data_IF_399134213771
#
_entry.id   IF_399134213771
#
_cell.length_a   1.000
_cell.length_b   1.000
_cell.length_c   1.000
_cell.angle_alpha   90.00
_cell.angle_beta   90.00
_cell.angle_gamma   90.00
#
_symmetry.space_group_name_H-M   'P 1'
#
loop_
_entity.id
_entity.type
_entity.pdbx_description
1 polymer ?
#
# COMPACT_ATOMS: atom_id res chain seq x y z
N UNK A 1 24.90 48.63 -70.29
CA UNK A 1 25.44 47.48 -70.19
C UNK A 1 26.51 47.68 -69.09
N UNK A 2 26.59 47.03 -68.23
CA UNK A 2 27.17 46.78 -66.68
C UNK A 2 29.05 47.46 -67.05
N UNK A 3 29.46 47.77 -66.15
CA UNK A 3 29.53 47.82 -64.88
C UNK A 3 30.18 49.01 -63.75
N UNK A 4 29.17 48.79 -62.41
CA UNK A 4 29.60 48.82 -60.84
C UNK A 4 30.63 49.55 -60.29
N UNK A 5 30.53 50.79 -60.11
CA UNK A 5 29.96 51.20 -58.09
C UNK A 5 31.53 51.15 -57.37
N UNK A 6 31.71 52.23 -57.27
CA UNK A 6 32.36 52.44 -55.75
C UNK A 6 32.45 54.09 -55.50
N UNK A 7 32.21 54.15 -53.90
CA UNK A 7 32.63 55.09 -53.40
C UNK A 7 31.47 55.34 -52.43
N UNK A 8 32.01 54.73 -50.76
CA UNK A 8 32.69 56.37 -50.03
C UNK A 8 31.39 57.32 -49.38
N UNK A 9 30.77 57.54 -48.31
CA UNK A 9 31.63 57.63 -46.96
C UNK A 9 30.60 57.80 -45.90
N UNK A 10 30.85 57.44 -44.34
CA UNK A 10 30.72 58.26 -42.78
C UNK A 10 29.38 58.52 -42.91
N UNK A 11 29.21 57.84 -41.73
CA UNK A 11 29.27 58.46 -40.05
C UNK A 11 28.43 57.93 -39.23
N UNK A 12 29.19 57.50 -38.06
CA UNK A 12 28.62 57.63 -36.12
C UNK A 12 27.61 57.45 -35.83
N UNK A 13 27.15 55.69 -35.32
CA UNK A 13 27.25 56.14 -33.63
C UNK A 13 26.03 56.09 -33.36
N UNK A 14 25.69 54.58 -32.81
CA UNK A 14 24.73 54.32 -31.89
C UNK A 14 24.98 53.09 -30.80
N UNK A 15 25.18 53.52 -29.80
CA UNK A 15 25.32 52.59 -28.41
C UNK A 15 24.40 51.44 -28.55
N UNK A 16 24.81 50.49 -28.49
CA UNK A 16 23.80 48.82 -27.77
C UNK A 16 24.49 48.53 -26.92
N UNK A 17 23.89 48.45 -25.65
CA UNK A 17 24.31 47.87 -24.46
C UNK A 17 23.69 46.07 -25.02
N UNK A 18 24.84 45.51 -25.11
CA UNK A 18 23.92 43.51 -25.05
C UNK A 18 24.39 43.00 -23.87
N UNK A 19 23.13 43.20 -23.20
CA UNK A 19 22.72 42.46 -21.77
C UNK A 19 22.57 40.93 -21.92
N UNK A 20 24.23 40.03 -21.98
CA UNK A 20 24.17 38.75 -21.58
C UNK A 20 23.64 38.04 -20.62
N UNK A 21 22.55 37.44 -21.33
CA UNK A 21 21.10 36.60 -20.23
C UNK A 21 22.32 35.20 -20.23
N UNK A 22 23.44 35.28 -19.11
CA UNK A 22 23.68 33.78 -18.74
C UNK A 22 22.43 32.96 -18.63
N UNK A 23 22.04 32.36 -19.28
CA UNK A 23 20.83 31.29 -18.42
C UNK A 23 21.66 30.11 -18.21
N UNK A 24 21.64 30.32 -16.59
CA UNK A 24 21.81 29.12 -15.94
C UNK A 24 21.63 27.97 -15.79
N UNK A 25 21.83 27.06 -16.81
CA UNK A 25 21.15 25.68 -16.92
C UNK A 25 21.06 25.24 -15.03
N UNK A 26 20.07 25.21 -14.24
CA UNK A 26 19.90 24.21 -13.32
C UNK A 26 19.75 23.15 -13.32
N UNK A 27 20.59 22.36 -12.66
CA UNK A 27 20.45 20.80 -13.20
C UNK A 27 19.21 19.86 -12.84
N UNK A 28 18.46 19.93 -13.58
CA UNK A 28 18.01 19.12 -14.13
C UNK A 28 18.18 17.84 -13.10
N UNK A 29 18.14 17.76 -11.82
CA UNK A 29 18.08 16.34 -11.50
C UNK A 29 16.84 15.55 -11.61
N UNK A 30 16.88 14.66 -12.17
CA UNK A 30 16.01 13.60 -12.32
C UNK A 30 15.40 13.06 -11.20
N UNK A 31 13.86 13.69 -11.55
CA UNK A 31 13.46 13.11 -10.49
C UNK A 31 13.07 11.94 -10.89
N UNK A 32 13.53 10.78 -10.83
CA UNK A 32 13.23 9.45 -10.79
C UNK A 32 12.25 9.20 -9.75
N UNK A 33 10.98 9.32 -10.35
CA UNK A 33 9.81 9.28 -9.79
C UNK A 33 9.41 7.66 -10.13
N UNK A 34 10.31 7.04 -10.53
CA UNK A 34 10.40 5.63 -10.86
C UNK A 34 9.43 4.94 -9.27
N UNK A 35 8.54 4.08 -9.85
CA UNK A 35 7.70 3.21 -9.07
C UNK A 35 8.52 2.25 -7.87
N UNK A 36 8.28 2.08 -6.99
CA UNK A 36 9.01 0.82 -5.92
C UNK A 36 8.09 0.14 -5.96
N UNK A 37 8.16 -0.54 -7.35
CA UNK A 37 7.59 -1.96 -7.53
C UNK A 37 8.27 -3.32 -6.83
N UNK A 38 7.34 -4.10 -6.51
CA UNK A 38 8.67 -5.37 -5.87
C UNK A 38 8.39 -6.64 -7.18
N UNK A 39 9.83 -6.62 -7.29
CA UNK A 39 9.81 -7.56 -8.08
C UNK A 39 9.64 -9.46 -7.90
N UNK A 40 9.51 -10.01 -8.83
CA UNK A 40 9.23 -11.58 -8.61
C UNK A 40 10.56 -11.78 -8.21
N UNK A 41 10.22 -12.61 -7.13
CA UNK A 41 11.18 -13.53 -6.15
C UNK A 41 11.82 -12.59 -5.01
N UNK A 42 11.40 -11.05 -4.88
CA UNK A 42 11.20 -10.01 -3.81
C UNK A 42 10.54 -11.08 -2.60
N UNK A 43 11.86 -10.30 -1.34
CA UNK A 43 11.56 -10.80 -0.27
C UNK A 43 11.37 -9.14 0.90
N UNK A 44 10.47 -9.40 1.08
CA UNK A 44 9.42 -7.93 1.84
C UNK A 44 9.63 -8.51 3.39
N UNK A 45 10.70 -7.72 4.10
CA UNK A 45 10.58 -7.47 5.96
C UNK A 45 9.73 -5.95 5.96
N UNK A 46 8.67 -6.10 6.78
CA UNK A 46 8.35 -5.34 7.40
C UNK A 46 8.27 -5.30 9.01
N UNK A 47 9.29 -4.02 9.05
CA UNK A 47 10.18 -3.63 10.72
C UNK A 47 9.56 -2.32 10.50
N UNK A 48 9.21 -2.10 12.21
CA UNK A 48 8.56 -1.44 12.78
C UNK A 48 7.88 -1.88 14.08
N UNK A 49 7.44 -0.64 14.48
CA UNK A 49 6.75 -0.78 16.15
C UNK A 49 5.29 -1.40 16.00
N UNK A 50 4.52 -0.85 16.99
CA UNK A 50 3.31 -1.72 17.06
C UNK A 50 2.18 -1.58 15.89
N UNK A 51 2.68 -0.41 14.76
CA UNK A 51 2.17 -0.31 13.37
C UNK A 51 2.70 -1.69 12.73
N UNK A 52 3.57 -2.27 12.86
CA UNK A 52 3.84 -3.37 12.08
C UNK A 52 3.17 -5.21 12.38
N UNK A 53 3.79 -4.96 13.37
CA UNK A 53 3.46 -5.95 14.67
C UNK A 53 2.01 -6.33 14.75
N UNK A 54 0.98 -5.26 14.37
CA UNK A 54 -1.03 -5.54 14.65
C UNK A 54 -1.05 -5.82 12.94
N UNK A 55 -0.19 -5.82 12.14
CA UNK A 55 -0.70 -5.92 11.04
C UNK A 55 -0.66 -7.32 10.55
N UNK A 56 -0.10 -8.98 11.51
CA UNK A 56 -0.47 -9.99 11.72
C UNK A 56 -1.95 -10.37 12.26
N UNK A 57 -2.51 -9.49 12.89
CA UNK A 57 -3.53 -9.98 13.15
C UNK A 57 -4.51 -9.30 11.84
N UNK A 58 -4.64 -8.64 11.07
CA UNK A 58 -5.53 -7.93 10.16
C UNK A 58 -5.25 -8.22 8.53
N UNK A 59 -3.74 -8.20 7.95
CA UNK A 59 -3.53 -8.90 6.89
C UNK A 59 -3.73 -7.76 5.89
N UNK A 60 -4.23 -7.01 5.74
CA UNK A 60 -4.65 -5.68 4.20
C UNK A 60 -3.35 -5.48 3.64
N UNK A 61 -2.53 -5.09 4.18
CA UNK A 61 -1.10 -4.43 3.76
C UNK A 61 -0.44 -5.56 2.84
N UNK A 62 -0.42 -6.93 3.48
CA UNK A 62 0.25 -7.91 2.83
C UNK A 62 -0.72 -8.20 1.94
N UNK A 63 -2.23 -8.13 1.66
CA UNK A 63 -3.33 -8.85 1.19
C UNK A 63 -3.07 -7.96 -0.24
N UNK A 64 -2.71 -6.32 0.15
CA UNK A 64 -3.18 -5.68 -0.92
C UNK A 64 -1.64 -5.73 -1.77
N UNK A 65 -0.51 -5.74 -1.44
CA UNK A 65 0.78 -5.86 -2.16
C UNK A 65 0.69 -7.10 -2.75
N UNK A 66 0.22 -7.91 -2.40
CA UNK A 66 -0.08 -9.59 -3.00
C UNK A 66 -1.15 -10.10 -4.29
N UNK A 67 -1.92 -8.95 -3.91
CA UNK A 67 -3.16 -8.88 -5.29
C UNK A 67 -2.86 -7.79 -6.05
N UNK A 68 -1.94 -6.68 -5.98
CA UNK A 68 -1.25 -5.62 -7.26
C UNK A 68 -0.59 -6.59 -8.37
N UNK A 69 0.24 -7.71 -7.98
CA UNK A 69 1.14 -8.68 -8.24
C UNK A 69 0.84 -9.83 -8.42
N UNK A 70 -0.62 -10.67 -8.97
CA UNK A 70 -0.66 -11.84 -8.70
C UNK A 70 0.35 -12.77 -9.75
N UNK A 71 0.80 -12.47 -10.71
CA UNK A 71 1.63 -13.25 -11.21
C UNK A 71 3.51 -13.05 -10.67
N UNK A 72 3.96 -12.31 -9.67
CA UNK A 72 5.13 -11.82 -9.18
C UNK A 72 5.31 -13.24 -8.02
N UNK A 73 6.31 -13.53 -7.55
CA UNK A 73 6.85 -14.55 -6.43
C UNK A 73 7.06 -13.67 -5.79
N UNK A 74 6.25 -13.10 -4.47
CA UNK A 74 6.44 -12.34 -3.42
C UNK A 74 6.46 -12.45 -2.23
N UNK A 75 7.44 -12.37 -1.43
CA UNK A 75 7.22 -13.34 0.16
C UNK A 75 7.49 -12.21 1.35
N UNK A 76 6.25 -12.14 1.99
CA UNK A 76 6.52 -11.35 2.95
C UNK A 76 6.83 -12.03 4.60
N UNK A 77 7.69 -11.08 5.02
CA UNK A 77 8.25 -11.77 6.60
C UNK A 77 7.96 -10.09 7.46
N UNK A 78 7.40 -10.21 8.73
CA UNK A 78 6.42 -9.16 9.58
C UNK A 78 7.22 -9.51 10.72
N UNK A 79 8.36 -8.43 11.14
CA UNK A 79 9.72 -8.49 12.36
C UNK A 79 9.24 -7.24 13.07
N UNK A 80 7.95 -6.88 12.94
CA UNK A 80 7.17 -5.42 13.76
C UNK A 80 7.49 -6.35 15.15
N UNK A 81 7.78 -4.93 15.99
CA UNK A 81 7.86 -5.25 17.61
C UNK A 81 7.13 -4.42 18.09
N UNK A 82 5.82 -4.79 18.98
CA UNK A 82 5.08 -3.33 19.69
C UNK A 82 6.33 -3.29 20.61
N UNK A 83 6.26 -1.57 21.13
CA UNK A 83 7.01 -0.48 21.94
C UNK A 83 8.51 -0.60 21.27
N UNK A 84 8.30 -1.52 20.20
CA UNK A 84 10.36 -1.15 19.42
C UNK A 84 10.42 0.27 18.68
N UNK A 85 11.90 0.72 18.89
CA UNK A 85 12.62 1.84 18.83
C UNK A 85 13.66 1.52 17.22
N UNK A 86 14.18 2.83 16.97
CA UNK A 86 14.82 1.89 15.64
C UNK A 86 16.43 1.49 16.35
N UNK A 87 16.74 1.66 17.55
CA UNK A 87 17.86 1.23 18.23
C UNK A 87 17.71 -0.48 18.58
N UNK A 88 15.97 -0.96 18.53
CA UNK A 88 15.97 -2.31 18.90
C UNK A 88 15.43 -2.07 20.37
N UNK A 89 14.96 -1.55 20.87
CA UNK A 89 14.86 -1.27 22.55
C UNK A 89 14.64 -2.10 22.78
N UNK A 90 12.82 -2.62 22.21
CA UNK A 90 12.35 -3.80 22.87
C UNK A 90 12.57 -5.29 22.53
N UNK A 91 13.67 -4.87 21.59
CA UNK A 91 14.25 -6.13 21.54
C UNK A 91 15.30 -7.09 22.26
N UNK A 92 15.58 -5.77 22.81
CA UNK A 92 16.20 -6.37 24.42
C UNK A 92 16.02 -6.98 25.43
N UNK A 93 14.78 -7.50 25.44
CA UNK A 93 14.31 -7.67 26.51
C UNK A 93 14.92 -7.61 28.11
N UNK A 94 15.30 -8.40 28.89
CA UNK A 94 16.00 -8.17 30.17
C UNK A 94 17.68 -7.87 29.64
N UNK A 95 18.02 -7.85 28.80
CA UNK A 95 19.47 -7.68 28.13
C UNK A 95 19.70 -6.05 27.81
N UNK A 96 20.90 -5.23 27.85
CA UNK A 96 21.11 -3.54 28.11
C UNK A 96 20.80 -3.90 26.10
N UNK A 97 20.33 -2.35 26.38
CA UNK A 97 19.66 -1.95 24.88
C UNK A 97 20.89 -1.89 23.74
N UNK A 98 21.92 -2.10 23.53
CA UNK A 98 22.94 -3.04 22.62
C UNK A 98 22.53 -3.93 21.92
N UNK A 99 21.78 -5.42 23.02
CA UNK A 99 21.88 -6.24 23.09
C UNK A 99 20.50 -6.09 21.92
N UNK A 100 19.50 -5.50 21.93
CA UNK A 100 18.37 -5.15 20.87
C UNK A 100 18.83 -5.18 19.87
N UNK A 101 19.28 -3.81 19.14
CA UNK A 101 20.57 -3.78 18.08
C UNK A 101 20.64 -5.31 17.53
N UNK A 102 21.53 -6.08 18.29
CA UNK A 102 22.09 -7.25 17.66
C UNK A 102 21.00 -7.98 17.60
N UNK A 103 20.12 -8.18 18.08
CA UNK A 103 18.45 -8.87 17.74
C UNK A 103 17.60 -8.27 16.57
N UNK A 104 18.00 -7.25 16.32
CA UNK A 104 17.35 -6.58 15.29
C UNK A 104 17.63 -7.15 14.36
N UNK A 105 19.26 -7.11 14.21
CA UNK A 105 20.16 -7.98 12.58
C UNK A 105 19.94 -9.19 12.42
N UNK A 106 19.91 -9.52 13.66
CA UNK A 106 19.33 -11.32 13.62
C UNK A 106 17.93 -11.64 12.92
N UNK A 107 16.81 -10.90 13.25
CA UNK A 107 15.50 -10.98 12.57
C UNK A 107 15.31 -10.44 11.24
N UNK A 108 16.42 -9.71 10.75
CA UNK A 108 16.67 -8.92 9.59
C UNK A 108 17.41 -10.29 9.18
N UNK A 109 18.47 -10.74 9.19
CA UNK A 109 19.13 -11.84 8.73
C UNK A 109 17.98 -13.17 8.89
N UNK A 110 17.15 -13.57 9.35
CA UNK A 110 16.04 -14.72 9.06
C UNK A 110 15.01 -14.02 8.63
N UNK A 111 14.90 -12.82 8.38
CA UNK A 111 14.00 -12.08 7.07
C UNK A 111 14.71 -12.13 5.56
N UNK A 112 15.78 -12.45 5.87
CA UNK A 112 16.78 -11.97 4.49
C UNK A 112 15.66 -11.24 3.80
N UNK A 113 15.76 -9.82 3.60
CA UNK A 113 15.23 -9.04 2.77
C UNK A 113 15.70 -9.26 1.28
N UNK A 114 15.13 -8.45 0.16
CA UNK A 114 15.99 -7.84 -0.93
C UNK A 114 14.73 -6.54 -0.26
N UNK A 115 14.15 -6.17 0.39
CA UNK A 115 13.38 -5.14 0.56
C UNK A 115 13.15 -5.06 2.11
N UNK A 116 13.31 -4.00 2.88
CA UNK A 116 12.94 -3.58 3.99
C UNK A 116 11.87 -2.45 3.84
N UNK A 117 10.60 -2.71 4.25
CA UNK A 117 9.43 -1.87 4.47
C UNK A 117 9.75 -1.06 5.97
N UNK A 118 10.10 -0.05 6.48
CA UNK A 118 10.03 0.58 8.02
C UNK A 118 9.15 1.67 8.18
N UNK A 119 8.78 1.78 9.47
CA UNK A 119 7.78 2.62 10.34
C UNK A 119 8.39 2.67 11.15
N UNK A 120 8.62 4.34 11.77
CA UNK A 120 8.64 4.59 12.90
C UNK A 120 8.27 5.78 13.25
N UNK A 121 8.83 6.34 14.35
CA UNK A 121 8.69 7.90 14.70
C UNK A 121 7.39 8.27 15.34
N UNK A 122 6.25 7.47 15.18
CA UNK A 122 5.32 7.97 16.00
C UNK A 122 5.16 7.82 18.13
N UNK A 123 6.20 7.18 18.27
CA UNK A 123 6.04 7.09 19.44
C UNK A 123 7.44 8.29 19.98
N UNK A 124 8.64 7.98 18.88
CA UNK A 124 9.59 8.94 19.67
C UNK A 124 8.93 10.66 19.54
N UNK A 125 7.77 11.18 18.52
CA UNK A 125 7.43 12.45 18.50
C UNK A 125 6.84 12.68 19.76
N UNK A 126 6.53 11.98 20.18
CA UNK A 126 5.93 12.25 22.08
C UNK A 126 7.10 13.30 22.87
N UNK A 127 8.40 13.04 22.44
CA UNK A 127 9.61 13.52 22.97
C UNK A 127 9.39 15.15 22.33
N UNK A 128 8.59 15.34 21.45
CA UNK A 128 8.60 16.99 20.92
C UNK A 128 9.97 17.25 19.96
N UNK A 129 10.27 18.10 19.86
CA UNK A 129 11.54 18.69 18.71
C UNK A 129 12.80 18.67 19.79
N UNK A 130 12.56 18.73 20.53
CA UNK A 130 14.18 18.30 21.68
C UNK A 130 14.58 16.27 21.18
N UNK A 131 13.56 16.16 21.15
CA UNK A 131 13.84 14.44 20.71
C UNK A 131 13.79 14.26 19.24
N UNK A 132 14.16 15.52 18.46
CA UNK A 132 14.33 15.21 17.17
C UNK A 132 15.62 14.55 16.50
N UNK A 133 16.75 15.64 17.02
CA UNK A 133 18.35 14.81 16.37
C UNK A 133 18.47 13.60 16.75
N UNK A 134 18.14 13.26 18.51
CA UNK A 134 18.23 11.93 18.54
C UNK A 134 18.07 10.37 17.99
N UNK A 135 16.43 11.01 17.71
CA UNK A 135 15.53 9.96 16.73
C UNK A 135 15.81 9.81 15.55
N UNK A 136 16.70 10.98 14.44
CA UNK A 136 17.59 11.49 13.06
C UNK A 136 18.51 9.90 13.54
N UNK A 137 19.80 10.52 14.35
CA UNK A 137 20.64 9.34 14.35
C UNK A 137 20.59 8.33 14.73
N UNK A 138 19.80 8.10 15.62
CA UNK A 138 19.09 6.42 15.80
C UNK A 138 18.29 6.12 14.61
N UNK A 139 17.80 5.95 13.39
CA UNK A 139 17.37 6.28 12.35
C UNK A 139 18.45 6.49 10.97
N UNK A 140 19.30 6.99 11.37
CA UNK A 140 20.66 7.20 10.28
C UNK A 140 21.38 5.74 10.63
N UNK A 141 21.82 5.23 11.66
CA UNK A 141 22.10 4.20 12.33
C UNK A 141 21.43 2.74 11.91
N UNK A 142 20.04 2.90 12.09
CA UNK A 142 19.61 1.75 11.71
C UNK A 142 19.69 1.57 9.91
N UNK A 143 19.33 2.51 9.17
CA UNK A 143 19.69 2.51 8.07
C UNK A 143 21.12 1.91 7.41
N UNK A 144 21.79 2.31 8.38
CA UNK A 144 23.33 1.78 7.91
C UNK A 144 23.59 0.13 8.57
N UNK A 145 22.89 0.06 9.07
CA UNK A 145 22.59 -1.48 9.99
C UNK A 145 21.91 -1.99 8.90
N UNK A 146 20.90 -2.17 8.06
CA UNK A 146 20.08 -2.90 6.98
C UNK A 146 21.22 -2.54 5.74
N UNK A 147 21.80 -1.62 5.37
CA UNK A 147 22.43 -1.81 4.38
C UNK A 147 23.89 -2.31 4.29
N UNK A 148 24.28 -3.02 6.22
CA UNK A 148 25.48 -3.51 6.05
C UNK A 148 25.52 -4.61 6.17
N UNK A 149 23.90 -5.33 6.44
CA UNK A 149 23.59 -6.71 6.40
C UNK A 149 22.87 -7.23 5.36
N UNK A 150 22.43 -6.30 4.07
CA UNK A 150 21.79 -6.47 3.22
C UNK A 150 22.03 -5.66 2.05
N UNK A 151 21.73 -5.75 1.07
CA UNK A 151 21.54 -5.20 -0.36
C UNK A 151 19.98 -4.54 -0.74
N UNK A 152 19.30 -4.94 0.70
CA UNK A 152 17.61 -4.71 0.80
C UNK A 152 17.63 -3.35 -0.29
N UNK A 153 16.43 -3.06 -0.97
CA UNK A 153 16.07 -1.72 -0.88
C UNK A 153 15.03 -0.81 0.25
N UNK A 154 15.35 0.17 0.02
CA UNK A 154 14.88 1.01 1.72
C UNK A 154 13.47 1.72 0.90
N UNK A 155 12.39 1.20 1.71
CA UNK A 155 10.76 1.66 1.76
C UNK A 155 11.12 2.81 3.54
N UNK A 156 10.53 3.70 2.99
CA UNK A 156 10.77 4.54 4.80
C UNK A 156 8.84 4.98 4.47
N UNK A 157 8.24 4.35 5.56
CA UNK A 157 6.69 4.94 5.67
C UNK A 157 6.23 5.63 6.80
N UNK A 158 5.73 7.04 6.57
CA UNK A 158 5.43 8.30 7.65
C UNK A 158 4.59 7.31 8.91
N UNK A 159 5.07 8.07 9.98
CA UNK A 159 3.64 7.61 10.37
C UNK A 159 2.14 8.07 10.44
N UNK A 160 1.17 7.11 10.83
CA UNK A 160 -0.54 7.71 10.35
C UNK A 160 -0.59 8.94 11.72
N UNK A 161 -1.58 10.02 11.17
CA UNK A 161 -1.62 11.59 12.40
C UNK A 161 -2.76 10.41 12.61
N UNK A 162 -2.64 11.13 14.20
CA UNK A 162 -3.50 10.34 15.36
C UNK A 162 -4.93 11.30 15.13
N UNK A 163 -5.64 10.40 15.78
CA UNK A 163 -7.31 10.56 15.25
C UNK A 163 -7.61 11.40 16.48
N UNK A 164 -8.69 11.92 16.59
CA UNK A 164 -9.63 12.90 17.31
C UNK A 164 -10.46 12.10 17.99
N UNK A 165 -11.39 11.43 19.24
CA UNK A 165 -11.64 10.64 19.63
C UNK A 165 -13.03 11.29 20.60
N UNK A 166 -13.23 12.39 19.96
CA UNK A 166 -13.84 13.45 20.84
C UNK A 166 -13.67 13.83 22.09
N UNK A 167 -14.56 13.75 22.85
CA UNK A 167 -14.10 14.66 24.39
C UNK A 167 -13.21 13.50 25.16
N UNK A 168 -13.28 12.51 25.29
CA UNK A 168 -13.05 11.36 26.07
C UNK A 168 -11.34 11.47 26.14
N UNK A 169 -10.38 11.71 25.20
CA UNK A 169 -9.28 12.18 24.99
C UNK A 169 -8.42 13.09 24.85
N UNK A 170 -7.41 13.47 25.14
CA UNK A 170 -7.03 14.72 24.84
C UNK A 170 -6.92 14.71 23.41
N UNK A 171 -6.91 16.06 22.86
CA UNK A 171 -7.23 16.43 21.60
C UNK A 171 -6.00 16.55 21.02
N UNK A 172 -5.53 15.87 19.43
CA UNK A 172 -4.92 15.31 18.88
C UNK A 172 -3.48 16.72 18.27
N UNK A 173 -4.04 17.95 18.34
CA UNK A 173 -4.10 19.06 17.39
C UNK A 173 -2.47 19.18 17.61
N UNK A 174 -1.90 19.38 18.97
CA UNK A 174 -0.29 19.60 19.74
C UNK A 174 0.21 18.63 18.81
N UNK A 175 -0.11 17.40 19.03
CA UNK A 175 0.94 16.00 19.30
C UNK A 175 1.05 15.82 17.61
N UNK A 176 -0.25 16.15 17.26
CA UNK A 176 -0.44 16.11 15.13
C UNK A 176 0.85 17.15 15.16
N UNK A 177 1.40 18.33 15.52
CA UNK A 177 2.41 19.21 15.10
C UNK A 177 3.41 18.70 15.45
N UNK A 178 3.71 18.11 16.78
CA UNK A 178 4.77 18.02 16.86
C UNK A 178 5.32 16.74 15.77
N UNK A 179 4.58 15.43 15.61
CA UNK A 179 4.69 14.37 15.02
C UNK A 179 4.88 15.01 13.16
N UNK A 180 4.27 15.90 12.59
CA UNK A 180 4.63 16.49 11.42
C UNK A 180 6.20 16.79 11.50
N UNK A 181 6.88 17.12 12.21
CA UNK A 181 7.97 17.47 12.36
C UNK A 181 9.38 16.40 11.91
N UNK A 182 8.59 15.24 12.68
CA UNK A 182 8.90 13.78 12.53
C UNK A 182 9.22 12.90 11.06
N UNK A 183 8.01 13.47 11.09
CA UNK A 183 7.24 12.63 9.14
C UNK A 183 8.35 13.62 8.57
N UNK A 184 8.29 15.10 8.84
CA UNK A 184 9.27 16.04 7.48
C UNK A 184 11.07 15.33 7.87
N UNK A 185 11.36 14.90 8.99
CA UNK A 185 12.60 14.58 9.28
C UNK A 185 12.54 13.10 8.24
N UNK A 186 11.62 11.91 8.48
CA UNK A 186 11.70 11.02 7.57
C UNK A 186 12.15 11.30 6.12
N UNK A 187 11.27 12.16 5.38
CA UNK A 187 11.39 12.58 3.82
C UNK A 187 12.44 12.71 4.18
N UNK A 188 13.19 13.94 4.85
CA UNK A 188 14.25 14.08 4.46
C UNK A 188 15.12 12.86 4.16
N UNK A 189 15.23 12.16 5.57
CA UNK A 189 16.10 11.24 5.34
C UNK A 189 16.17 10.09 4.08
N UNK A 190 14.92 10.02 3.75
CA UNK A 190 14.67 8.68 2.88
C UNK A 190 15.31 9.80 1.19
N UNK A 191 15.24 10.68 0.97
CA UNK A 191 15.90 11.55 0.36
C UNK A 191 17.13 11.48 0.08
N UNK A 192 17.91 11.90 1.27
CA UNK A 192 19.31 11.74 1.24
C UNK A 192 20.18 10.53 1.41
N UNK A 193 19.30 9.25 1.54
CA UNK A 193 19.92 7.98 1.37
C UNK A 193 19.32 7.35 0.34
N UNK A 194 18.46 8.22 -0.49
CA UNK A 194 17.80 7.42 -1.84
C UNK A 194 17.02 6.28 -1.77
N UNK A 195 16.30 5.90 -0.29
CA UNK A 195 15.06 5.94 0.16
C UNK A 195 13.90 5.97 -0.61
N UNK A 196 13.17 4.79 -1.00
CA UNK A 196 11.97 5.41 -0.98
C UNK A 196 11.21 5.75 -0.01
N UNK A 197 9.68 6.78 0.31
CA UNK A 197 9.25 7.47 0.89
C UNK A 197 7.79 7.54 0.57
N UNK A 198 6.76 7.15 1.59
CA UNK A 198 5.64 6.90 1.28
C UNK A 198 4.75 7.82 2.38
N UNK A 199 4.19 8.73 2.26
CA UNK A 199 3.62 9.80 3.13
C UNK A 199 2.50 9.26 2.98
N UNK A 200 2.15 8.24 4.45
CA UNK A 200 0.92 7.91 5.26
C UNK A 200 0.14 9.21 6.81
N UNK A 201 1.24 10.55 6.67
CA UNK A 201 0.55 11.38 7.31
C UNK A 201 -0.48 12.25 7.08
N UNK A 202 0.14 12.35 5.68
CA UNK A 202 -0.66 13.76 4.73
C UNK A 202 -1.86 12.98 3.74
N UNK A 203 -1.96 11.55 4.04
CA UNK A 203 -2.76 10.97 3.30
C UNK A 203 -4.02 10.14 4.15
N UNK A 204 -4.09 10.16 5.00
CA UNK A 204 -5.09 9.38 5.88
C UNK A 204 -6.15 10.76 6.49
N UNK A 205 -7.61 10.60 6.35
CA UNK A 205 -8.28 12.07 7.07
C UNK A 205 -8.93 11.06 8.48
N UNK A 206 -8.29 12.21 9.12
CA UNK A 206 -8.53 11.89 10.87
C UNK A 206 -9.56 12.86 11.45
N UNK A 207 -10.32 13.53 10.81
CA UNK A 207 -11.55 14.28 11.54
C UNK A 207 -13.00 13.83 11.10
N UNK A 208 -12.68 12.89 12.00
CA UNK A 208 -14.12 11.74 10.94
C UNK A 208 -15.40 12.25 12.16
N UNK A 209 -15.81 13.15 13.11
CA UNK A 209 -16.57 13.79 13.59
C UNK A 209 -16.92 15.08 12.68
N UNK A 210 -15.98 15.73 12.25
CA UNK A 210 -16.23 17.55 11.68
C UNK A 210 -16.64 16.56 9.89
N UNK A 211 -16.20 15.82 8.89
CA UNK A 211 -16.51 15.15 7.98
C UNK A 211 -16.80 13.77 8.25
N UNK A 212 -17.84 13.48 9.21
CA UNK A 212 -19.07 12.66 9.01
C UNK A 212 -18.31 11.26 8.28
N UNK A 213 -16.97 10.80 8.74
CA UNK A 213 -16.40 9.82 8.07
C UNK A 213 -15.97 8.32 9.33
N UNK A 214 -16.17 7.68 8.83
CA UNK A 214 -16.36 6.09 9.93
C UNK A 214 -14.27 6.39 10.71
N UNK A 215 -14.95 6.52 11.80
CA UNK A 215 -13.28 6.27 12.51
C UNK A 215 -11.98 4.89 11.80
N UNK A 216 -10.90 5.45 11.83
CA UNK A 216 -9.64 4.35 11.53
C UNK A 216 -8.71 4.03 12.54
N UNK A 217 -9.24 4.43 13.79
CA UNK A 217 -8.08 4.15 14.86
C UNK A 217 -8.99 3.76 16.41
N UNK A 218 -8.52 2.85 16.67
CA UNK A 218 -9.70 2.30 17.78
C UNK A 218 -9.31 3.77 19.45
N UNK A 219 -8.03 3.70 19.28
CA UNK A 219 -7.72 4.92 20.98
C UNK A 219 -6.81 5.80 20.16
N UNK A 220 -7.08 6.47 19.29
CA UNK A 220 -6.65 7.77 18.38
C UNK A 220 -5.23 7.27 17.67
N UNK A 221 -4.83 6.50 18.09
CA UNK A 221 -2.83 6.14 17.75
C UNK A 221 -2.82 4.75 16.77
N UNK A 222 -4.02 3.60 17.24
CA UNK A 222 -3.53 2.22 16.88
C UNK A 222 -4.90 2.01 15.82
N UNK A 223 -4.00 1.97 14.15
CA UNK A 223 -5.56 1.75 13.29
C UNK A 223 -6.42 0.76 14.04
N UNK A 224 -7.83 0.50 13.46
CA UNK A 224 -8.45 -0.44 13.59
C UNK A 224 -8.63 -1.49 12.04
N UNK A 225 -8.80 -1.95 11.53
CA UNK A 225 -8.87 -2.89 10.43
C UNK A 225 -9.11 -1.56 9.19
N UNK A 226 -10.37 -1.00 9.43
CA UNK A 226 -10.33 0.03 8.44
C UNK A 226 -9.51 0.78 8.12
N UNK A 227 -8.24 1.56 8.94
CA UNK A 227 -7.39 2.13 9.12
C UNK A 227 -6.20 1.38 8.18
N UNK A 228 -6.30 -0.04 8.80
CA UNK A 228 -5.23 -0.86 7.98
C UNK A 228 -5.61 -0.61 6.46
N UNK A 229 -6.89 -0.60 6.25
CA UNK A 229 -7.46 -1.12 4.62
C UNK A 229 -7.00 -0.14 3.95
N UNK A 230 -7.36 1.55 4.71
CA UNK A 230 -6.44 2.51 3.91
C UNK A 230 -5.36 2.28 3.81
N UNK A 231 -4.71 2.40 4.44
CA UNK A 231 -3.45 2.51 4.73
C UNK A 231 -2.62 1.30 3.44
N UNK A 232 -3.25 0.39 3.35
CA UNK A 232 -2.42 -0.68 2.52
C UNK A 232 -3.02 0.33 1.20
N UNK A 233 -4.22 0.59 0.98
CA UNK A 233 -4.12 1.41 -0.48
C UNK A 233 -3.28 2.20 -0.86
N UNK A 234 -3.29 3.58 0.45
CA UNK A 234 -1.68 4.35 0.00
C UNK A 234 -0.35 3.40 -0.59
N UNK A 235 -0.27 2.51 0.26
CA UNK A 235 1.03 1.62 0.14
C UNK A 235 1.07 1.23 -1.31
N UNK A 236 0.41 0.62 -1.81
CA UNK A 236 -0.12 -0.06 -3.08
C UNK A 236 -0.13 1.13 -4.36
N UNK A 237 -0.77 2.04 -3.82
CA UNK A 237 -0.44 3.29 -4.61
C UNK A 237 0.67 3.85 -4.60
N UNK A 238 1.61 4.55 -3.61
CA UNK A 238 2.95 5.02 -3.92
C UNK A 238 3.74 3.88 -4.42
N UNK A 239 3.56 1.90 -4.51
CA UNK A 239 4.52 1.31 -4.76
C UNK A 239 4.08 0.66 -6.37
N UNK A 240 2.88 1.23 -6.70
CA UNK A 240 2.91 0.90 -8.30
C UNK A 240 2.44 1.87 -9.17
N UNK A 241 2.31 2.05 -10.41
CA UNK A 241 2.87 3.33 -11.32
C UNK A 241 1.37 4.08 -11.43
N UNK A 242 0.36 2.85 -11.75
CA UNK A 242 -0.83 2.90 -12.35
C UNK A 242 -2.27 2.37 -11.25
N UNK A 243 -3.08 3.48 -11.48
CA UNK A 243 -4.46 3.56 -10.28
C UNK A 243 -4.80 1.92 -9.80
N UNK A 244 -5.65 2.17 -8.79
CA UNK A 244 -6.14 0.96 -8.47
C UNK A 244 -7.28 0.83 -9.19
N UNK A 245 -8.31 1.29 -9.70
CA UNK A 245 -9.69 0.98 -10.00
C UNK A 245 -9.57 -0.13 -11.45
N UNK A 246 -10.13 -0.71 -11.60
CA UNK A 246 -10.83 -1.39 -12.42
C UNK A 246 -12.17 -0.76 -13.63
N UNK A 247 -12.19 -0.95 -14.87
CA UNK A 247 -13.39 -0.19 -15.55
C UNK A 247 -13.44 -1.03 -16.87
N UNK A 248 -14.29 -1.28 -17.43
CA UNK A 248 -14.61 -2.09 -18.52
C UNK A 248 -16.01 -1.36 -18.87
N UNK A 249 -16.61 -0.90 -20.54
CA UNK A 249 -17.20 -0.88 -21.01
C UNK A 249 -17.62 -1.70 -21.84
N UNK A 250 -18.95 -2.40 -22.48
CA UNK A 250 -19.69 -3.36 -22.74
C UNK A 250 -20.75 -2.93 -23.52
N UNK A 251 -20.50 -2.96 -24.80
CA UNK A 251 -21.84 -2.93 -25.52
C UNK A 251 -22.96 -3.39 -25.39
N UNK A 252 -24.47 -3.20 -25.85
CA UNK A 252 -25.76 -4.65 -25.52
C UNK A 252 -24.94 -5.78 -26.97
N UNK A 253 -23.96 -5.56 -27.76
CA UNK A 253 -24.18 -6.99 -28.52
C UNK A 253 -22.91 -7.79 -27.80
N UNK A 254 -22.56 -7.38 -26.72
CA UNK A 254 -21.33 -8.05 -26.11
C UNK A 254 -20.09 -7.89 -26.69
N UNK A 255 -19.54 -6.64 -26.83
CA UNK A 255 -18.57 -6.25 -27.45
C UNK A 255 -18.13 -5.41 -26.26
N UNK A 256 -16.65 -5.69 -26.25
CA UNK A 256 -15.75 -4.43 -24.82
C UNK A 256 -15.46 -3.38 -26.41
N UNK A 257 -15.56 -2.07 -25.63
CA UNK A 257 -15.17 -0.82 -26.13
C UNK A 257 -13.72 -0.08 -25.48
N UNK A 258 -13.80 -0.33 -24.25
CA UNK A 258 -12.86 0.41 -23.31
C UNK A 258 -11.98 -0.52 -22.07
N UNK A 259 -11.21 -1.13 -21.63
CA UNK A 259 -10.95 -1.55 -20.16
C UNK A 259 -9.38 -1.59 -19.70
N UNK A 260 -9.71 -1.34 -18.33
CA UNK A 260 -8.52 -1.34 -17.69
C UNK A 260 -8.33 -2.07 -16.51
N UNK A 261 -7.86 -2.87 -16.12
CA UNK A 261 -7.19 -3.99 -15.24
C UNK A 261 -8.30 -4.80 -15.30
N UNK A 262 -9.07 -5.45 -16.22
CA UNK A 262 -10.49 -6.31 -16.54
C UNK A 262 -10.27 -6.28 -18.26
N UNK A 263 -10.04 -8.40 -18.86
CA UNK A 263 -10.89 -8.58 -19.46
C UNK A 263 -12.13 -9.06 -19.59
N UNK A 264 -13.11 -8.82 -21.16
CA UNK A 264 -13.90 -9.33 -21.18
C UNK A 264 -13.46 -10.80 -22.22
N UNK A 265 -13.93 -11.90 -21.39
CA UNK A 265 -13.79 -13.17 -22.68
C UNK A 265 -14.89 -13.99 -23.04
N UNK A 266 -16.23 -13.86 -22.72
CA UNK A 266 -16.97 -13.77 -23.23
C UNK A 266 -17.98 -13.64 -23.23
N UNK A 267 -18.68 -13.02 -24.38
CA UNK A 267 -20.63 -12.44 -24.22
C UNK A 267 -21.17 -13.57 -24.93
N UNK A 268 -22.75 -13.73 -23.92
CA UNK A 268 -23.82 -14.18 -24.71
C UNK A 268 -25.20 -12.88 -24.84
N UNK A 269 -25.73 -12.53 -26.05
CA UNK A 269 -26.60 -12.10 -26.05
C UNK A 269 -28.19 -12.54 -26.20
N UNK A 270 -28.90 -13.08 -25.02
CA UNK A 270 -30.48 -12.42 -25.61
C UNK A 270 -31.20 -12.16 -25.75
N UNK A 271 -32.78 -12.30 -26.20
CA UNK A 271 -33.45 -11.10 -26.31
C UNK A 271 -33.96 -10.47 -24.58
N UNK A 272 -33.96 -11.13 -23.61
CA UNK A 272 -33.89 -10.47 -22.48
C UNK A 272 -32.86 -10.28 -21.29
N UNK A 273 -31.42 -10.48 -21.30
CA UNK A 273 -30.20 -10.56 -20.63
C UNK A 273 -29.37 -10.45 -21.54
N UNK A 274 -28.35 -10.18 -20.87
CA UNK A 274 -26.50 -10.22 -21.69
C UNK A 274 -25.73 -10.65 -19.97
N UNK A 275 -25.34 -11.89 -20.83
CA UNK A 275 -24.46 -12.21 -19.80
C UNK A 275 -23.22 -11.65 -20.42
N UNK A 276 -22.18 -11.59 -19.35
CA UNK A 276 -20.67 -11.52 -19.86
C UNK A 276 -20.19 -12.37 -18.65
N UNK A 277 -18.74 -12.53 -19.15
CA UNK A 277 -17.34 -13.22 -18.58
C UNK A 277 -16.60 -12.63 -18.23
N UNK A 278 -16.19 -11.73 -17.42
CA UNK A 278 -15.01 -11.38 -17.32
C UNK A 278 -13.86 -11.76 -16.48
N UNK A 279 -12.85 -11.89 -16.79
CA UNK A 279 -11.29 -11.69 -16.46
C UNK A 279 -10.54 -10.80 -15.16
N UNK A 280 -10.38 -10.25 -14.36
CA UNK A 280 -9.74 -9.86 -13.62
C UNK A 280 -8.03 -9.41 -13.94
N UNK A 281 -7.77 -8.78 -13.98
CA UNK A 281 -5.77 -8.42 -13.95
C UNK A 281 -5.45 -8.86 -12.14
N UNK A 282 -5.88 -8.72 -11.52
CA UNK A 282 -6.00 -8.67 -10.29
C UNK A 282 -7.03 -8.75 -9.47
N UNK A 283 -7.03 -9.23 -8.23
CA UNK A 283 -8.43 -8.95 -6.64
C UNK A 283 -8.76 -7.98 -6.66
N UNK A 284 -9.59 -7.58 -6.16
CA UNK A 284 -10.76 -6.20 -5.47
C UNK A 284 -10.41 -6.48 -4.55
N UNK A 285 -9.94 -5.44 -3.76
CA UNK A 285 -9.29 -5.45 -1.74
C UNK A 285 -10.21 -4.87 -1.11
N UNK A 286 -11.33 -4.31 -1.87
CA UNK A 286 -12.57 -3.17 -0.68
C UNK A 286 -13.35 -4.40 -1.04
N UNK A 287 -13.90 -4.88 0.51
CA UNK A 287 -15.13 -5.71 0.88
C UNK A 287 -15.69 -4.54 1.14
N UNK A 288 -16.11 -2.89 1.74
CA UNK A 288 -16.80 -2.49 2.26
C UNK A 288 -17.91 -1.74 1.93
N UNK A 289 -18.88 -1.21 2.27
CA UNK A 289 -19.93 -0.32 1.85
C UNK A 289 -19.47 1.13 2.00
N UNK A 290 -19.62 1.82 1.32
CA UNK A 290 -18.84 3.08 1.46
C UNK A 290 -18.46 4.11 0.71
N UNK A 291 -18.28 5.22 0.80
CA UNK A 291 -17.81 6.59 0.09
C UNK A 291 -16.31 6.29 -0.50
N UNK A 292 -15.25 4.90 -0.69
CA UNK A 292 -14.18 5.33 -1.17
C UNK A 292 -13.93 3.65 -2.09
N UNK A 293 -14.94 2.72 -2.25
CA UNK A 293 -14.43 1.52 -2.89
C UNK A 293 -14.56 2.10 -4.70
N UNK A 294 -13.74 1.78 -4.99
CA UNK A 294 -13.49 2.08 -6.66
C UNK A 294 -12.72 0.33 -6.78
N UNK A 295 -13.72 -0.26 -6.34
CA UNK A 295 -13.56 -1.92 -6.97
C UNK A 295 -13.53 -1.85 -8.63
N UNK A 296 -14.76 -1.67 -9.23
CA UNK A 296 -15.41 -2.11 -10.78
C UNK A 296 -16.24 -0.57 -11.21
N UNK A 297 -16.11 -0.42 -12.12
CA UNK A 297 -16.60 0.63 -12.74
C UNK A 297 -17.49 0.14 -14.03
N UNK A 298 -18.76 -0.52 -14.15
CA UNK A 298 -18.85 -1.00 -15.33
C UNK A 298 -19.89 -0.53 -16.29
N UNK A 299 -19.61 -0.10 -17.07
CA UNK A 299 -20.82 0.29 -18.13
C UNK A 299 -20.97 -0.36 -19.27
N UNK A 300 -22.43 -0.14 -19.50
CA UNK A 300 -23.04 -0.76 -20.27
C UNK A 300 -23.33 0.44 -21.44
N UNK A 301 -23.07 0.03 -22.91
CA UNK A 301 -23.42 1.22 -23.87
C UNK A 301 -24.57 0.53 -24.85
N UNK A 302 -25.35 1.30 -25.49
CA UNK A 302 -25.92 0.71 -26.55
C UNK A 302 -27.43 0.25 -26.05
N UNK A 303 -27.79 0.33 -24.09
CA UNK A 303 -28.76 -0.18 -24.29
C UNK A 303 -29.98 0.52 -24.75
N UNK A 304 -31.44 0.00 -25.02
CA UNK A 304 -32.87 0.60 -24.68
C UNK A 304 -33.34 1.14 -24.03
N UNK A 305 -33.83 2.44 -24.33
CA UNK A 305 -34.44 2.74 -23.07
C UNK A 305 -35.20 1.63 -22.23
N UNK A 306 -35.24 2.20 -21.00
CA UNK A 306 -35.52 1.27 -19.75
C UNK A 306 -34.40 0.95 -18.20
N UNK A 307 -35.30 0.35 -17.25
CA UNK A 307 -34.49 -0.47 -16.27
C UNK A 307 -33.41 -1.69 -16.36
N UNK A 308 -32.76 -1.91 -16.10
CA UNK A 308 -31.79 -2.70 -16.30
C UNK A 308 -30.72 -3.31 -14.64
N UNK A 309 -31.01 -4.36 -14.29
CA UNK A 309 -30.16 -4.51 -12.94
C UNK A 309 -29.44 -5.43 -13.19
N UNK A 310 -28.01 -5.39 -12.96
CA UNK A 310 -26.77 -6.91 -12.85
C UNK A 310 -27.24 -7.85 -12.14
N UNK A 311 -26.81 -8.73 -12.40
CA UNK A 311 -26.81 -10.14 -11.34
C UNK A 311 -25.48 -10.82 -11.54
N UNK A 312 -25.28 -11.26 -10.13
CA UNK A 312 -24.15 -12.20 -9.49
C UNK A 312 -24.76 -13.71 -9.02
N UNK A 313 -25.37 -14.71 -9.70
CA UNK A 313 -25.40 -15.70 -9.16
C UNK A 313 -27.08 -15.37 -8.27
N UNK A 314 -27.59 -14.84 -9.34
CA UNK A 314 -29.13 -14.41 -8.46
C UNK A 314 -29.12 -13.08 -7.82
N UNK A 315 -27.85 -12.66 -7.33
CA UNK A 315 -27.78 -11.68 -6.22
C UNK A 315 -27.35 -10.19 -7.46
N UNK A 316 -28.69 -9.21 -6.84
CA UNK A 316 -28.48 -8.30 -7.53
C UNK A 316 -27.47 -7.45 -6.98
N UNK A 317 -26.41 -6.92 -8.13
CA UNK A 317 -25.07 -5.78 -7.69
C UNK A 317 -25.30 -4.68 -7.64
N UNK A 318 -26.33 -4.36 -9.12
CA UNK A 318 -26.74 -2.82 -9.37
C UNK A 318 -27.78 -2.71 -9.85
N UNK A 319 -28.63 -1.74 -10.23
CA UNK A 319 -29.56 -1.60 -10.78
C UNK A 319 -29.69 0.21 -11.06
N UNK A 320 -29.96 0.15 -12.41
CA UNK A 320 -30.29 1.76 -12.75
C UNK A 320 -30.65 1.88 -14.62
N UNK A 321 -31.44 3.27 -14.79
CA UNK A 321 -31.32 3.30 -16.15
C UNK A 321 -30.69 3.11 -16.85
N UNK A 322 -30.79 2.45 -18.64
CA UNK A 322 -30.35 2.46 -19.88
C UNK A 322 -29.27 3.56 -19.79
N UNK A 323 -29.44 4.79 -19.55
CA UNK A 323 -28.75 6.18 -19.54
C UNK A 323 -27.55 6.21 -18.36
N UNK A 324 -27.85 5.51 -17.25
CA UNK A 324 -26.54 5.86 -15.53
C UNK A 324 -25.83 4.75 -16.04
N UNK A 325 -26.86 3.40 -16.79
CA UNK A 325 -25.50 2.75 -16.81
C UNK A 325 -24.75 2.62 -18.35
N UNK A 326 -25.27 3.88 -18.95
CA UNK A 326 -24.12 4.18 -20.16
C UNK A 326 -23.31 5.40 -19.43
N UNK A 327 -23.04 5.78 -18.49
CA UNK A 327 -22.16 6.84 -17.93
C UNK A 327 -20.90 6.09 -16.84
N UNK A 328 -21.57 4.59 -16.54
CA UNK A 328 -20.91 3.63 -15.69
C UNK A 328 -21.45 3.76 -14.34
N UNK A 329 -21.09 2.40 -13.69
CA UNK A 329 -21.94 2.16 -12.30
C UNK A 329 -20.73 1.83 -11.67
N UNK A 330 -20.08 2.49 -11.07
CA UNK A 330 -19.16 2.14 -9.86
C UNK A 330 -19.82 0.70 -8.89
N UNK A 331 -19.39 -0.83 -8.79
CA UNK A 331 -19.53 -1.23 -8.04
C UNK A 331 -19.12 -1.09 -6.64
N UNK A 332 -19.89 -1.40 -5.44
CA UNK A 332 -19.87 -1.33 -4.50
C UNK A 332 -19.14 -2.64 -3.79
N UNK A 333 -19.49 -3.51 -4.39
CA UNK A 333 -18.96 -5.27 -4.46
C UNK A 333 -18.98 -6.11 -5.52
N UNK A 334 -17.80 -6.85 -5.81
CA UNK A 334 -17.68 -7.82 -6.92
C UNK A 334 -17.17 -9.34 -6.39
N UNK A 335 -17.37 -10.42 -7.26
CA UNK A 335 -16.87 -11.89 -6.60
C UNK A 335 -15.89 -12.18 -6.56
N UNK A 336 -14.29 -11.24 -7.11
CA UNK A 336 -13.25 -11.28 -6.46
C UNK A 336 -12.77 -10.50 -5.36
N UNK A 337 -14.16 -9.57 -4.49
CA UNK A 337 -13.94 -9.74 -3.36
C UNK A 337 -13.52 -10.94 -1.94
N UNK A 338 -14.47 -11.99 -2.92
CA UNK A 338 -15.03 -12.91 -1.49
C UNK A 338 -13.30 -13.65 -1.62
N UNK A 339 -12.96 -13.85 -3.10
CA UNK A 339 -11.42 -14.78 -3.31
C UNK A 339 -10.49 -13.67 -2.30
N UNK A 340 -10.81 -12.52 -2.66
CA UNK A 340 -9.50 -11.39 -1.47
C UNK A 340 -9.99 -11.68 0.20
N UNK A 341 -11.04 -11.87 0.06
CA UNK A 341 -11.11 -12.28 1.64
C UNK A 341 -10.64 -13.20 1.92
N UNK A 342 -10.84 -14.71 1.33
CA UNK A 342 -9.82 -15.87 1.39
C UNK A 342 -8.76 -15.65 1.27
N UNK A 343 -7.85 -14.87 0.16
CA UNK A 343 -6.71 -14.63 0.98
C UNK A 343 -5.88 -13.98 1.81
N UNK A 344 -6.43 -12.74 2.14
CA UNK A 344 -6.75 -12.04 3.41
C UNK A 344 -6.37 -13.09 4.92
N UNK A 345 -7.71 -14.40 4.98
CA UNK A 345 -7.54 -14.96 5.97
C UNK A 345 -6.65 -16.03 5.50
N UNK A 346 -6.02 -16.34 4.80
CA UNK A 346 -5.08 -16.80 4.46
C UNK A 346 -3.42 -16.31 5.02
N UNK A 347 -3.45 -15.54 4.55
CA UNK A 347 -2.30 -14.70 4.88
C UNK A 347 -1.80 -14.66 6.32
N UNK A 348 -2.98 -13.74 7.06
CA UNK A 348 -3.08 -13.58 8.38
C UNK A 348 -2.45 -15.28 9.17
N UNK A 349 -3.35 -15.93 9.01
CA UNK A 349 -3.02 -17.84 9.58
C UNK A 349 -1.44 -17.87 9.10
N UNK A 350 -0.84 -17.63 7.71
CA UNK A 350 0.73 -17.62 7.57
C UNK A 350 1.47 -16.86 8.52
N UNK A 351 1.14 -15.43 8.26
CA UNK A 351 1.63 -14.40 9.12
C UNK A 351 1.57 -14.84 11.03
N UNK A 352 0.81 -15.46 11.25
CA UNK A 352 0.43 -15.87 12.71
C UNK A 352 1.20 -17.30 12.93
N UNK A 353 1.58 -18.18 11.87
CA UNK A 353 2.90 -19.17 11.90
C UNK A 353 4.07 -18.67 11.78
N UNK A 354 4.13 -17.46 11.13
CA UNK A 354 5.73 -16.94 11.29
C UNK A 354 5.82 -16.71 12.24
N UNK A 355 5.07 -15.77 13.07
CA UNK A 355 5.40 -14.78 14.37
C UNK A 355 5.75 -15.90 15.66
N UNK A 356 4.95 -17.20 15.41
CA UNK A 356 5.08 -18.25 16.51
C UNK A 356 6.39 -18.93 16.26
N UNK A 357 6.82 -18.81 14.83
CA UNK A 357 7.83 -19.75 14.90
C UNK A 357 9.12 -18.52 15.37
N UNK A 358 9.48 -17.42 14.73
CA UNK A 358 10.45 -16.20 15.07
C UNK A 358 10.15 -15.71 15.85
N UNK A 359 9.35 -15.16 17.23
CA UNK A 359 8.98 -14.88 18.07
C UNK A 359 7.98 -15.79 19.00
N UNK A 360 8.56 -17.10 19.91
CA UNK A 360 7.56 -17.95 20.92
C UNK A 360 7.31 -16.79 21.95
N UNK A 361 6.33 -17.06 22.18
CA UNK A 361 6.11 -16.69 23.62
C UNK A 361 7.25 -16.50 24.72
N UNK A 362 8.00 -17.98 25.06
CA UNK A 362 8.83 -18.21 25.44
C UNK A 362 10.17 -18.22 25.68
N UNK A 363 10.75 -16.99 24.89
CA UNK A 363 11.89 -16.69 24.03
C UNK A 363 13.19 -16.61 25.43
N UNK A 364 12.75 -16.71 26.35
CA UNK A 364 13.62 -16.68 27.81
C UNK A 364 13.63 -17.89 27.59
N UNK A 365 13.13 -18.83 27.73
CA UNK A 365 13.26 -20.69 28.17
C UNK A 365 13.87 -21.03 26.83
N UNK A 366 13.46 -20.68 25.36
CA UNK A 366 13.93 -21.48 24.41
C UNK A 366 15.31 -20.61 23.77
N UNK A 367 15.61 -19.69 24.00
CA UNK A 367 16.61 -18.89 23.84
C UNK A 367 17.77 -18.14 24.40
N UNK A 368 16.68 -17.74 25.64
CA UNK A 368 17.26 -16.74 26.97
C UNK A 368 18.25 -17.74 27.73
N UNK A 369 18.42 -16.61 28.85
CA UNK A 369 19.06 -17.27 29.89
C UNK A 369 18.66 -18.36 30.67
N UNK A 370 17.32 -19.07 30.60
CA UNK A 370 16.83 -20.10 30.79
C UNK A 370 16.61 -20.94 30.33
N UNK A 371 17.27 -21.28 28.99
CA UNK A 371 17.29 -22.13 28.22
C UNK A 371 17.81 -23.56 28.76
N UNK A 372 18.24 -23.64 29.66
CA UNK A 372 18.66 -25.07 29.98
C UNK A 372 17.53 -25.51 30.62
N UNK A 373 16.51 -25.11 30.52
CA UNK A 373 14.88 -25.65 30.95
C UNK A 373 14.07 -26.20 29.82
N UNK A 374 14.08 -25.45 28.94
CA UNK A 374 13.02 -25.56 27.50
C UNK A 374 13.89 -25.56 26.58
N UNK A 375 15.49 -24.97 26.64
CA UNK A 375 16.17 -25.06 24.94
C UNK A 375 16.25 -26.01 24.01
N UNK A 376 16.10 -27.19 24.98
CA UNK A 376 15.91 -28.61 23.79
C UNK A 376 15.08 -28.49 22.54
N UNK A 377 13.49 -27.54 23.18
CA UNK A 377 12.67 -27.30 22.17
C UNK A 377 12.36 -26.34 21.44
N UNK A 378 13.71 -25.36 21.28
CA UNK A 378 13.63 -24.82 20.00
C UNK A 378 14.42 -25.16 18.38
N UNK A 379 14.28 -26.68 18.48
CA UNK A 379 14.14 -27.37 17.30
C UNK A 379 12.70 -27.82 16.85
N UNK A 380 11.50 -27.04 17.24
CA UNK A 380 10.49 -27.30 17.49
C UNK A 380 10.11 -26.00 16.06
N UNK A 381 11.16 -25.35 16.68
CA UNK A 381 10.53 -23.50 16.17
C UNK A 381 10.57 -23.96 14.21
N UNK A 382 12.20 -24.60 13.33
CA UNK A 382 11.64 -24.97 12.12
C UNK A 382 10.53 -25.71 11.68
N UNK A 383 10.18 -26.20 12.77
CA UNK A 383 8.48 -27.00 12.33
C UNK A 383 7.09 -26.21 11.87
N UNK A 384 7.42 -25.24 12.19
CA UNK A 384 6.33 -24.19 11.81
C UNK A 384 6.69 -24.09 10.13
N UNK A 385 7.92 -24.11 9.58
CA UNK A 385 8.49 -23.83 7.37
C UNK A 385 7.32 -24.84 6.75
N UNK A 386 6.83 -25.82 7.26
CA UNK A 386 5.64 -27.00 6.48
C UNK A 386 4.79 -26.32 6.44
N UNK A 387 4.15 -25.67 7.59
CA UNK A 387 2.84 -25.21 7.88
C UNK A 387 3.24 -23.98 7.00
N UNK A 388 3.88 -23.06 6.96
CA UNK A 388 3.88 -21.66 6.42
C UNK A 388 4.27 -21.90 4.58
N UNK A 389 5.00 -22.96 4.65
CA UNK A 389 4.77 -23.26 3.36
C UNK A 389 3.68 -23.76 2.51
N UNK A 390 2.96 -24.48 3.22
CA UNK A 390 1.91 -24.78 2.84
C UNK A 390 0.44 -23.65 2.74
N UNK A 391 0.36 -22.39 3.70
CA UNK A 391 -0.17 -21.02 3.27
C UNK A 391 0.54 -20.52 1.98
N UNK A 392 1.74 -20.57 2.35
CA UNK A 392 2.21 -19.73 0.81
C UNK A 392 1.62 -20.24 -0.54
N UNK A 393 1.30 -21.68 -0.48
CA UNK A 393 0.81 -22.45 -1.30
C UNK A 393 -0.12 -21.95 -1.82
N UNK A 394 -0.92 -21.98 -0.77
CA UNK A 394 -2.67 -21.40 -0.64
C UNK A 394 -2.84 -20.20 -1.29
N UNK A 395 -1.99 -19.49 -0.68
CA UNK A 395 -1.76 -17.97 -1.09
C UNK A 395 -1.49 -17.94 -2.81
N UNK A 396 -0.77 -18.46 -3.18
CA UNK A 396 0.12 -18.62 -4.56
C UNK A 396 -1.02 -18.77 -5.88
N UNK A 397 -2.18 -20.01 -5.28
CA UNK A 397 -3.59 -20.00 -5.98
C UNK A 397 -4.57 -18.67 -6.08
N UNK A 398 -4.37 -18.49 -4.87
CA UNK A 398 -5.91 -17.72 -3.91
C UNK A 398 -5.31 -16.19 -4.86
N UNK A 399 -4.39 -15.42 -4.76
CA UNK A 399 -3.89 -14.48 -5.48
C UNK A 399 -4.32 -14.30 -7.08
N UNK A 400 -4.53 -15.61 -7.64
CA UNK A 400 -4.75 -15.32 -9.02
C UNK A 400 -6.12 -15.12 -9.28
N UNK A 401 -6.83 -14.35 -10.04
CA UNK A 401 -8.44 -13.64 -10.21
C UNK A 401 -9.07 -14.86 -10.87
N UNK A 402 -9.56 -15.28 -10.79
CA UNK A 402 -10.85 -16.42 -10.92
C UNK A 402 -12.03 -15.84 -12.58
N UNK A 403 -11.94 -16.14 -13.43
CA UNK A 403 -13.19 -16.06 -14.18
C UNK A 403 -14.35 -15.83 -13.45
N UNK A 404 -15.50 -15.19 -13.96
CA UNK A 404 -16.88 -14.64 -12.90
C UNK A 404 -17.58 -13.97 -14.15
N UNK A 405 -18.95 -14.68 -13.82
CA UNK A 405 -20.23 -14.18 -14.68
C UNK A 405 -21.04 -13.06 -14.33
N UNK A 406 -21.19 -12.24 -14.97
CA UNK A 406 -22.28 -11.42 -14.54
C UNK A 406 -23.13 -11.40 -15.74
N UNK A 407 -24.73 -10.59 -15.35
CA UNK A 407 -25.84 -11.15 -16.17
C UNK A 407 -26.47 -9.60 -15.85
N UNK A 408 -26.79 -8.86 -16.98
CA UNK A 408 -27.89 -7.46 -17.10
C UNK A 408 -29.06 -8.27 -17.48
N UNK A 409 -30.16 -8.02 -16.78
CA UNK A 409 -31.19 -7.90 -17.47
C UNK A 409 -31.79 -6.92 -17.20
N UNK A 410 -32.74 -6.29 -18.37
CA UNK A 410 -34.16 -5.84 -18.28
C UNK A 410 -34.89 -6.00 -17.39
N UNK A 411 -35.28 -4.79 -16.48
CA UNK A 411 -36.39 -5.03 -15.58
C UNK A 411 -37.85 -4.73 -15.87
N UNK A 412 -38.61 -5.94 -16.05
CA UNK A 412 -39.94 -5.80 -16.77
C UNK A 412 -40.80 -4.83 -15.52
N UNK A 413 -41.93 -3.95 -16.02
CA UNK A 413 -42.74 -3.42 -15.92
C UNK A 413 -41.58 -1.44 -15.28
N UNK A 414 -40.65 -1.50 -15.32
CA UNK A 414 -39.84 -0.21 -14.93
C UNK A 414 -40.03 1.31 -16.06
N UNK A 415 -41.24 1.14 -17.03
CA UNK A 415 -41.33 2.99 -17.37
C UNK A 415 -42.87 3.12 -17.29
N UNK A 416 -43.58 3.76 -16.35
CA UNK A 416 -44.52 4.57 -16.54
C UNK A 416 -44.24 6.40 -16.75
#
# INVERSE_FOLDING_TARGET
MNPRFLTNVSHRAAKTMALCFLFGMLPTVPMLAGSFELNSGGRVAFLGDAFFERTVRYGQIETALTARWPDRKIVFRNIGWSGDSPEGRARAFFDPIEKGFENLKVHLDLAAPTVVVIQYGSMAAFEGREGLASFEAKMDALLDAIESETDARIAILSPTPREFKGDILPDPRSLNRDLEIYVGALKTLANKRGAFYVDLFNTLETNTERNNIKPITTNGIHLNEYGYFLVAERIVQAFAEYPSAKSIEVTKSGTSLEANSIELLNARVSEESLLIELQDERLSLSPLDGDFSRNLTLAFKDLPRGEYRLEFEGRVLATGSAGRWKRGIQLAWEPSNDQAADLQETIKRKNELFFHQWRPQNETYLRGFRKHEQGQNVKELPMYDAFIEKEEMKIADLKKPKPYRLELKKVQGGER
#
